data_IF_768918819986
#
_entry.id   IF_768918819986
#
_cell.length_a   1.000
_cell.length_b   1.000
_cell.length_c   1.000
_cell.angle_alpha   90.00
_cell.angle_beta   90.00
_cell.angle_gamma   90.00
#
_symmetry.space_group_name_H-M   'P 1'
#
loop_
_entity.id
_entity.type
_entity.pdbx_description
1 polymer ?
#
# COMPACT_ATOMS: atom_id res chain seq x y z
N UNK A 1 24.40 -1.66 -2.51
CA UNK A 1 25.53 -1.85 -1.38
C UNK A 1 25.78 -1.52 -0.20
N UNK A 2 25.80 0.53 -0.17
CA UNK A 2 26.15 0.59 0.99
C UNK A 2 24.67 0.63 2.02
N UNK A 3 23.44 0.59 1.20
CA UNK A 3 22.36 0.41 2.13
C UNK A 3 21.44 -0.83 2.15
N UNK A 4 22.44 -2.22 1.66
CA UNK A 4 21.68 -3.28 1.60
C UNK A 4 22.23 -4.60 2.80
N UNK A 5 21.60 -5.19 3.25
CA UNK A 5 22.33 -5.98 4.52
C UNK A 5 22.52 -7.04 4.05
N UNK A 6 22.85 -7.43 2.59
CA UNK A 6 24.19 -8.30 2.36
C UNK A 6 25.26 -7.92 2.24
N UNK A 7 25.35 -6.97 1.77
CA UNK A 7 27.03 -6.06 2.33
C UNK A 7 27.47 -5.67 3.21
N UNK A 8 27.49 -6.55 4.75
CA UNK A 8 27.75 -5.75 5.67
C UNK A 8 29.29 -5.81 5.84
N UNK A 9 29.61 -4.06 6.22
CA UNK A 9 30.15 -3.50 6.51
C UNK A 9 31.02 -2.79 4.90
N UNK A 10 29.82 -2.62 4.39
CA UNK A 10 30.44 -2.05 3.13
C UNK A 10 28.78 -0.26 3.32
N UNK A 11 29.72 0.70 3.30
CA UNK A 11 28.82 2.24 3.86
C UNK A 11 29.13 2.96 2.44
N UNK A 12 28.26 4.16 2.61
CA UNK A 12 28.45 4.86 1.82
C UNK A 12 30.37 5.12 0.99
N UNK A 13 30.96 5.28 1.88
CA UNK A 13 32.39 5.87 1.71
C UNK A 13 33.36 4.74 1.23
N UNK A 14 33.09 3.03 1.09
CA UNK A 14 33.08 2.03 0.77
C UNK A 14 33.00 2.20 -0.83
N UNK A 15 31.56 1.87 -0.78
CA UNK A 15 30.79 2.27 -2.15
C UNK A 15 31.76 3.40 -3.09
N UNK A 16 31.33 4.45 -3.11
CA UNK A 16 32.11 5.64 -3.40
C UNK A 16 33.07 5.33 -3.57
N UNK A 17 34.40 4.45 -2.88
CA UNK A 17 35.95 4.05 -3.54
C UNK A 17 35.95 3.50 -4.50
N UNK A 18 34.93 1.95 -4.55
CA UNK A 18 34.49 1.29 -5.54
C UNK A 18 34.28 2.36 -6.75
N UNK A 19 33.18 2.42 -6.61
CA UNK A 19 33.30 3.30 -8.11
C UNK A 19 33.67 4.21 -8.74
N UNK A 20 34.76 5.48 -7.48
CA UNK A 20 35.51 6.25 -8.07
C UNK A 20 36.97 5.18 -9.32
N UNK A 21 37.00 4.00 -8.08
CA UNK A 21 37.87 3.05 -8.88
C UNK A 21 37.31 2.33 -10.22
N UNK A 22 36.60 1.95 -10.15
CA UNK A 22 36.19 0.83 -11.11
C UNK A 22 34.95 1.50 -12.48
N UNK A 23 34.36 2.93 -12.34
CA UNK A 23 33.01 2.91 -12.66
C UNK A 23 32.14 2.17 -13.15
N UNK A 24 32.13 2.10 -14.28
CA UNK A 24 30.90 1.19 -15.03
C UNK A 24 31.06 -0.65 -14.78
N UNK A 25 32.81 -0.65 -14.82
CA UNK A 25 33.38 -2.06 -14.83
C UNK A 25 33.18 -2.70 -13.60
N UNK A 26 32.70 -2.00 -12.71
CA UNK A 26 32.58 -2.49 -11.27
C UNK A 26 31.41 -3.86 -11.48
N UNK A 27 30.47 -3.44 -12.50
CA UNK A 27 29.54 -4.47 -12.69
C UNK A 27 30.21 -6.19 -13.10
N UNK A 28 31.18 -5.19 -14.22
CA UNK A 28 31.39 -6.90 -14.74
C UNK A 28 32.50 -7.61 -14.26
N UNK A 29 33.21 -6.74 -13.14
CA UNK A 29 34.28 -6.88 -12.21
C UNK A 29 33.72 -8.06 -10.78
N UNK A 30 32.19 -7.56 -10.64
CA UNK A 30 31.62 -8.47 -9.67
C UNK A 30 31.09 -9.84 -10.03
N UNK A 31 30.32 -9.95 -11.35
CA UNK A 31 29.98 -10.77 -12.36
C UNK A 31 31.25 -11.82 -12.74
N UNK A 32 32.19 -11.09 -12.68
CA UNK A 32 33.04 -12.11 -13.53
C UNK A 32 33.98 -12.79 -11.90
N UNK A 33 33.32 -12.38 -11.00
CA UNK A 33 33.67 -12.80 -9.93
C UNK A 33 35.58 -12.57 -9.24
N UNK A 34 36.09 -11.28 -10.03
CA UNK A 34 37.49 -10.64 -9.92
C UNK A 34 37.65 -10.33 -8.36
N UNK A 35 38.47 -11.74 -7.55
CA UNK A 35 38.62 -11.14 -6.16
C UNK A 35 39.71 -9.81 -6.22
N UNK A 36 40.80 -10.11 -6.88
CA UNK A 36 41.97 -9.48 -6.41
C UNK A 36 42.08 -7.95 -7.15
N UNK A 37 41.07 -7.23 -8.24
CA UNK A 37 41.01 -5.93 -8.58
C UNK A 37 40.06 -5.44 -7.13
N UNK A 38 39.25 -6.08 -6.78
CA UNK A 38 37.73 -5.62 -5.52
C UNK A 38 38.79 -5.85 -4.27
N UNK A 39 39.70 -6.63 -3.91
CA UNK A 39 40.36 -6.56 -2.93
C UNK A 39 41.50 -5.56 -2.24
N UNK A 40 41.14 -4.99 -3.47
CA UNK A 40 42.82 -3.90 -3.47
C UNK A 40 42.14 -2.81 -3.15
N UNK A 41 40.96 -2.30 -3.48
CA UNK A 41 40.52 -1.07 -3.30
C UNK A 41 39.12 -1.30 -1.51
N UNK A 42 38.91 -2.99 -1.61
CA UNK A 42 37.99 -2.57 -0.04
C UNK A 42 38.41 -4.01 1.44
N UNK A 43 39.52 -3.93 0.70
CA UNK A 43 40.15 -5.17 1.76
C UNK A 43 39.37 -6.50 1.36
N UNK A 44 40.08 -7.89 1.36
CA UNK A 44 39.71 -8.96 0.76
C UNK A 44 38.14 -9.50 1.72
N UNK A 45 38.05 -9.69 2.69
CA UNK A 45 37.13 -10.09 3.37
C UNK A 45 35.90 -9.07 2.87
N UNK A 46 36.46 -8.07 2.42
CA UNK A 46 34.63 -7.11 2.07
C UNK A 46 34.55 -7.55 0.70
N UNK A 47 35.32 -7.63 -0.18
CA UNK A 47 35.86 -8.14 -2.03
C UNK A 47 34.74 -9.48 -1.92
N UNK A 48 35.14 -10.75 -1.20
CA UNK A 48 33.97 -12.01 -1.24
C UNK A 48 32.62 -11.85 -0.72
N UNK A 49 32.76 -10.70 0.38
CA UNK A 49 31.47 -10.05 0.68
C UNK A 49 30.10 -9.89 -0.51
N UNK A 50 31.22 -8.59 -1.26
CA UNK A 50 30.27 -8.14 -2.74
C UNK A 50 29.67 -9.13 -3.51
N UNK A 51 31.14 -10.21 -3.91
CA UNK A 51 30.92 -11.25 -5.11
C UNK A 51 30.25 -12.30 -4.43
N UNK A 52 30.20 -12.55 -3.12
CA UNK A 52 28.67 -13.78 -2.96
C UNK A 52 27.55 -13.06 -2.76
N UNK A 53 27.67 -11.98 -2.54
CA UNK A 53 26.62 -10.79 -1.89
C UNK A 53 25.58 -10.74 -3.65
N UNK A 54 26.20 -10.30 -4.26
CA UNK A 54 26.10 -10.32 -5.82
C UNK A 54 25.93 -11.59 -6.45
N UNK A 55 27.05 -12.34 -6.49
CA UNK A 55 27.31 -13.38 -6.87
C UNK A 55 25.78 -14.90 -6.81
N UNK A 56 25.11 -14.76 -5.90
CA UNK A 56 23.87 -15.08 -6.29
C UNK A 56 22.74 -14.74 -6.96
N UNK A 57 22.69 -13.61 -7.62
CA UNK A 57 22.01 -13.04 -8.87
C UNK A 57 22.55 -12.57 -9.79
N UNK A 58 23.37 -12.85 -10.66
CA UNK A 58 23.88 -12.46 -11.90
C UNK A 58 22.85 -11.66 -12.41
N UNK A 59 21.39 -12.04 -12.62
CA UNK A 59 20.14 -11.23 -13.18
C UNK A 59 20.18 -9.51 -12.18
N UNK A 60 20.44 -9.73 -10.86
CA UNK A 60 20.17 -8.91 -10.30
C UNK A 60 20.96 -7.47 -10.70
N UNK A 61 22.35 -8.08 -11.13
CA UNK A 61 23.57 -7.06 -11.71
C UNK A 61 23.39 -6.54 -13.01
N UNK A 62 22.81 -7.38 -13.82
CA UNK A 62 21.81 -6.42 -14.68
C UNK A 62 21.02 -5.94 -15.15
N UNK A 63 20.11 -5.61 -14.01
CA UNK A 63 18.84 -4.84 -13.42
C UNK A 63 19.52 -3.96 -13.00
N UNK A 64 20.79 -3.51 -11.78
CA UNK A 64 21.56 -2.33 -11.30
C UNK A 64 21.83 -2.01 -11.95
N UNK A 65 22.90 -2.30 -13.23
CA UNK A 65 23.67 -1.56 -14.20
C UNK A 65 22.37 -1.19 -15.38
N UNK A 66 21.61 -1.54 -15.92
CA UNK A 66 20.70 -1.11 -16.94
C UNK A 66 19.51 0.23 -16.11
N UNK A 67 18.86 -0.05 -14.46
CA UNK A 67 18.43 0.85 -13.82
C UNK A 67 19.29 2.13 -13.82
N UNK A 68 20.57 2.15 -13.12
CA UNK A 68 21.81 3.43 -13.04
C UNK A 68 21.32 4.16 -14.44
N UNK A 69 21.80 3.69 -15.82
CA UNK A 69 22.03 4.19 -17.27
C UNK A 69 20.59 4.55 -17.36
N UNK A 70 19.34 4.44 -16.82
CA UNK A 70 17.98 4.98 -16.84
C UNK A 70 17.86 5.86 -15.49
N UNK A 71 18.83 6.21 -14.92
CA UNK A 71 19.08 7.30 -14.07
C UNK A 71 18.16 6.87 -12.43
N UNK A 72 18.38 5.62 -12.51
CA UNK A 72 17.43 5.56 -11.76
C UNK A 72 17.85 5.22 -10.21
N UNK A 73 17.78 6.14 -9.02
CA UNK A 73 18.65 5.69 -7.54
C UNK A 73 19.01 4.26 -7.23
N UNK A 74 20.03 3.93 -6.57
CA UNK A 74 20.55 2.96 -6.02
C UNK A 74 18.81 2.24 -5.41
N UNK A 75 18.59 2.73 -4.33
CA UNK A 75 17.95 2.19 -3.37
C UNK A 75 16.24 1.56 -4.55
N UNK A 76 15.76 2.81 -5.61
CA UNK A 76 15.03 2.16 -6.24
C UNK A 76 15.15 1.37 -6.87
N UNK A 77 16.26 1.10 -7.61
CA UNK A 77 17.33 -0.26 -8.45
C UNK A 77 16.59 -1.03 -7.48
N UNK A 78 17.08 -1.68 -6.39
CA UNK A 78 17.05 -2.48 -5.47
C UNK A 78 15.86 -3.20 -5.00
N UNK A 79 14.80 -1.90 -4.58
CA UNK A 79 12.97 -2.04 -4.97
C UNK A 79 12.40 -2.79 -6.02
N UNK A 80 13.03 -2.58 -6.96
CA UNK A 80 12.94 -2.88 -8.66
C UNK A 80 13.19 -4.78 -9.01
N UNK A 81 14.60 -4.27 -8.25
CA UNK A 81 15.44 -6.00 -8.27
C UNK A 81 14.13 -7.03 -7.79
N UNK A 82 13.75 -6.40 -6.57
CA UNK A 82 12.77 -7.19 -5.17
C UNK A 82 11.35 -7.65 -5.91
N UNK A 83 10.96 -6.69 -6.75
CA UNK A 83 9.42 -6.64 -6.78
C UNK A 83 9.50 -7.57 -8.23
N UNK A 84 10.08 -7.45 -9.03
CA UNK A 84 9.95 -8.02 -10.43
C UNK A 84 11.23 -8.99 -10.82
N UNK A 85 11.82 -8.62 -9.99
CA UNK A 85 13.37 -10.30 -10.46
C UNK A 85 13.73 -9.37 -11.79
N UNK A 86 14.14 -10.68 -12.09
CA UNK A 86 14.66 -10.95 -13.72
C UNK A 86 13.76 -10.47 -14.83
N UNK A 87 11.96 -10.06 -14.62
CA UNK A 87 11.66 -9.25 -15.86
C UNK A 87 11.51 -7.63 -15.79
N UNK A 88 12.37 -7.16 -14.55
CA UNK A 88 12.42 -5.98 -14.52
C UNK A 88 12.68 -4.69 -15.15
N UNK A 89 14.02 -4.98 -16.10
CA UNK A 89 14.17 -4.55 -17.29
C UNK A 89 12.82 -4.25 -18.42
N UNK A 90 12.41 -5.88 -18.88
CA UNK A 90 11.63 -6.07 -19.98
C UNK A 90 10.16 -5.04 -19.27
N UNK A 91 10.00 -5.70 -18.19
CA UNK A 91 8.46 -4.87 -17.77
C UNK A 91 8.18 -2.96 -17.55
N UNK A 92 9.97 -2.40 -17.64
CA UNK A 92 10.18 -1.03 -17.86
C UNK A 92 10.42 -0.23 -19.42
N UNK A 93 10.84 -1.27 -19.87
CA UNK A 93 10.99 -1.38 -21.07
C UNK A 93 9.53 -1.06 -21.85
N UNK A 94 8.88 -1.95 -21.99
CA UNK A 94 7.60 -1.98 -21.54
C UNK A 94 6.55 -0.73 -21.68
N UNK A 95 6.41 -0.18 -20.60
CA UNK A 95 6.15 0.47 -19.65
C UNK A 95 6.76 1.45 -18.74
N UNK A 96 6.86 2.54 -18.79
CA UNK A 96 7.95 3.54 -18.18
C UNK A 96 7.39 3.53 -16.58
N UNK A 97 6.40 3.73 -16.90
CA UNK A 97 5.47 4.34 -15.84
C UNK A 97 5.12 2.91 -14.68
N UNK A 98 5.79 1.79 -15.03
CA UNK A 98 5.50 0.84 -14.03
C UNK A 98 6.49 1.13 -12.88
N UNK A 99 7.23 2.25 -12.84
CA UNK A 99 8.52 2.56 -12.11
C UNK A 99 7.50 3.30 -10.75
N UNK A 100 5.96 4.25 -11.01
CA UNK A 100 5.49 4.81 -10.48
C UNK A 100 5.03 4.52 -9.25
N UNK A 101 5.39 2.96 -8.91
CA UNK A 101 5.36 1.93 -7.74
C UNK A 101 6.42 2.40 -6.39
N UNK A 102 7.51 2.79 -7.14
CA UNK A 102 8.69 2.76 -6.36
C UNK A 102 9.32 3.94 -6.07
N UNK A 103 8.63 5.45 -7.20
CA UNK A 103 9.41 6.34 -7.07
C UNK A 103 8.30 7.20 -7.28
N UNK A 104 8.08 8.21 -6.67
CA UNK A 104 7.02 9.73 -7.03
C UNK A 104 7.24 10.08 -8.90
N UNK A 105 5.91 9.89 -9.02
CA UNK A 105 5.75 10.11 -10.62
C UNK A 105 6.57 11.68 -10.97
N UNK A 106 6.43 12.62 -10.32
CA UNK A 106 7.58 13.57 -11.34
C UNK A 106 8.89 12.98 -11.89
N UNK A 107 9.67 12.24 -11.04
CA UNK A 107 10.89 11.52 -11.59
C UNK A 107 11.10 10.36 -12.65
N UNK A 108 9.65 9.86 -12.03
CA UNK A 108 9.36 9.26 -13.78
C UNK A 108 9.03 9.48 -15.03
N UNK A 109 7.78 10.62 -15.02
CA UNK A 109 7.48 11.36 -15.73
C UNK A 109 8.46 12.33 -16.51
N UNK A 110 9.56 13.27 -15.99
CA UNK A 110 11.02 13.33 -16.06
C UNK A 110 11.52 12.41 -17.14
N UNK A 111 11.29 11.02 -16.86
CA UNK A 111 13.08 10.41 -17.25
C UNK A 111 12.37 10.05 -18.16
N UNK A 112 10.57 9.33 -18.16
CA UNK A 112 10.65 8.90 -19.17
C UNK A 112 10.03 9.51 -20.76
N UNK A 113 10.34 10.81 -20.12
CA UNK A 113 9.92 12.07 -21.63
C UNK A 113 11.46 12.22 -22.24
N UNK A 114 12.51 12.37 -21.15
CA UNK A 114 13.96 12.55 -21.94
C UNK A 114 14.34 11.33 -22.95
N UNK A 115 13.38 10.16 -22.28
CA UNK A 115 13.80 8.92 -23.26
C UNK A 115 13.24 8.77 -24.35
N UNK A 116 12.11 9.42 -24.79
CA UNK A 116 11.57 9.72 -26.02
C UNK A 116 10.08 9.16 -25.65
N UNK A 117 9.43 9.09 -24.83
CA UNK A 117 7.83 9.67 -24.87
C UNK A 117 7.67 10.48 -24.62
N UNK A 118 6.44 10.35 -25.79
CA UNK A 118 5.53 11.68 -26.16
C UNK A 118 4.52 12.19 -25.27
N UNK A 119 4.37 13.37 -25.14
CA UNK A 119 3.35 13.99 -24.16
C UNK A 119 1.96 12.94 -24.16
N UNK A 120 1.50 12.76 -25.43
CA UNK A 120 0.44 12.03 -25.38
C UNK A 120 0.24 10.19 -25.69
N UNK A 121 1.79 9.81 -24.97
CA UNK A 121 1.72 8.57 -25.23
C UNK A 121 0.58 8.06 -24.29
N UNK A 122 -0.29 6.91 -24.85
CA UNK A 122 -1.16 5.79 -23.91
C UNK A 122 -1.14 5.13 -23.04
N UNK A 123 0.11 4.80 -22.31
CA UNK A 123 1.34 4.54 -21.81
C UNK A 123 1.58 6.12 -19.95
N UNK A 124 1.46 6.77 -20.64
CA UNK A 124 1.61 8.18 -19.95
C UNK A 124 0.51 8.53 -19.00
N UNK A 125 -0.33 8.20 -20.59
CA UNK A 125 -2.01 9.10 -20.53
C UNK A 125 -2.34 8.52 -19.02
N UNK A 126 -2.45 7.02 -18.72
CA UNK A 126 -2.96 5.96 -18.25
C UNK A 126 -2.55 5.95 -17.08
N UNK A 127 -0.91 5.90 -16.87
CA UNK A 127 -0.40 5.72 -15.69
C UNK A 127 -0.84 7.28 -14.77
N UNK A 128 -1.50 8.44 -15.20
CA UNK A 128 -1.24 9.36 -14.59
C UNK A 128 -2.73 9.44 -14.37
N UNK A 129 -3.65 8.28 -14.45
CA UNK A 129 -5.16 8.11 -14.36
C UNK A 129 -5.23 7.16 -13.05
N UNK A 130 -4.00 6.17 -13.08
CA UNK A 130 -3.76 5.40 -12.31
C UNK A 130 -2.91 6.12 -10.82
N UNK A 131 -2.48 6.80 -11.19
CA UNK A 131 -1.58 7.80 -10.09
C UNK A 131 -2.70 9.25 -9.24
N UNK A 132 -3.21 9.22 -10.25
CA UNK A 132 -4.79 9.73 -9.55
C UNK A 132 -5.43 9.36 -8.91
N UNK A 133 -5.65 8.21 -8.75
CA UNK A 133 -6.26 7.27 -8.20
C UNK A 133 -5.67 6.74 -6.40
N UNK A 134 -3.85 6.49 -7.35
CA UNK A 134 -2.86 6.11 -6.01
C UNK A 134 -3.09 7.45 -5.08
N UNK A 135 -3.12 8.58 -5.38
CA UNK A 135 -3.29 9.69 -4.57
C UNK A 135 -4.35 9.69 -3.66
N UNK A 136 -5.60 9.79 -4.23
CA UNK A 136 -6.86 9.54 -3.63
C UNK A 136 -7.19 8.50 -2.35
N UNK A 137 -6.10 6.89 -2.92
CA UNK A 137 -6.20 5.97 -2.11
C UNK A 137 -5.07 5.92 -0.75
N UNK A 138 -3.84 6.93 -1.11
CA UNK A 138 -3.23 7.05 -0.46
C UNK A 138 -4.17 7.86 0.87
N UNK A 139 -5.11 8.92 0.83
CA UNK A 139 -5.89 9.75 1.95
C UNK A 139 -7.26 8.75 1.86
N UNK A 140 -7.50 7.21 1.89
CA UNK A 140 -8.54 6.52 2.27
C UNK A 140 -9.78 6.34 1.28
N UNK A 141 -9.25 6.27 -0.21
CA UNK A 141 -10.36 6.41 -0.97
C UNK A 141 -10.62 5.07 -1.57
N UNK A 142 -11.13 4.05 -1.86
CA UNK A 142 -11.29 3.12 -2.77
C UNK A 142 -11.77 3.41 -4.45
N UNK A 143 -12.31 4.77 -4.30
CA UNK A 143 -13.32 4.99 -5.51
C UNK A 143 -13.13 6.24 -5.75
N UNK A 144 -13.42 7.15 -6.38
CA UNK A 144 -13.09 8.31 -6.56
C UNK A 144 -13.96 9.36 -7.50
N UNK A 145 -14.99 10.36 -7.70
CA UNK A 145 -15.60 11.03 -8.45
C UNK A 145 -14.91 11.31 -10.15
N UNK A 146 -15.23 11.01 -10.78
CA UNK A 146 -14.72 11.20 -12.21
C UNK A 146 -14.02 12.79 -12.57
N UNK A 147 -14.47 13.67 -11.97
CA UNK A 147 -14.46 14.94 -11.54
C UNK A 147 -13.36 15.21 -10.73
N UNK A 148 -13.37 14.91 -9.81
CA UNK A 148 -11.81 14.76 -8.87
C UNK A 148 -10.38 14.11 -9.48
N UNK A 149 -10.76 12.95 -10.30
CA UNK A 149 -9.43 12.39 -10.61
C UNK A 149 -9.38 13.44 -12.27
N UNK A 150 -10.45 14.02 -12.71
CA UNK A 150 -9.89 14.55 -13.99
C UNK A 150 -8.65 15.82 -13.74
N UNK A 151 -9.43 16.54 -12.41
CA UNK A 151 -8.61 17.44 -12.00
C UNK A 151 -7.06 17.30 -11.41
N UNK A 152 -6.83 15.78 -10.53
CA UNK A 152 -5.43 15.23 -10.44
C UNK A 152 -4.99 15.39 -11.64
N UNK A 153 -5.15 14.63 -12.36
CA UNK A 153 -4.96 14.33 -14.14
C UNK A 153 -4.26 15.65 -14.67
N UNK A 154 -5.56 16.76 -14.77
CA UNK A 154 -4.64 17.65 -15.35
C UNK A 154 -3.50 18.01 -14.53
N UNK A 155 -3.32 18.45 -13.19
CA UNK A 155 -1.94 18.41 -12.67
C UNK A 155 -0.83 17.70 -13.11
N UNK A 156 -1.15 16.45 -12.86
CA UNK A 156 0.29 15.74 -13.65
C UNK A 156 0.16 15.73 -15.17
N UNK A 157 -0.25 15.56 -15.83
CA UNK A 157 -0.25 16.30 -16.95
C UNK A 157 -0.16 17.52 -17.19
N UNK A 158 1.01 18.44 -16.76
CA UNK A 158 0.44 20.17 -17.21
C UNK A 158 1.06 19.98 -18.25
N UNK A 159 1.83 19.93 -18.98
CA UNK A 159 2.34 20.02 -20.28
C UNK A 159 1.38 19.18 -21.82
N UNK A 160 0.48 18.31 -20.87
CA UNK A 160 -0.65 17.66 -22.19
C UNK A 160 -1.65 19.08 -22.18
N UNK A 161 -1.64 18.96 -23.69
CA UNK A 161 -2.75 20.13 -24.82
C UNK A 161 -4.00 18.99 -25.39
N UNK A 162 -3.90 18.49 -25.35
CA UNK A 162 -4.65 17.48 -25.98
C UNK A 162 -6.38 17.31 -25.39
N UNK A 163 -7.54 16.56 -25.59
CA UNK A 163 -8.62 16.74 -24.94
C UNK A 163 -8.26 16.20 -23.65
N UNK A 164 -9.39 16.57 -22.27
CA UNK A 164 -8.81 16.33 -21.43
C UNK A 164 -9.67 15.29 -20.73
N UNK A 165 -10.15 14.47 -21.92
CA UNK A 165 -11.23 13.54 -21.51
C UNK A 165 -10.34 11.91 -21.71
N UNK A 166 -9.45 12.19 -22.63
CA UNK A 166 -8.44 10.68 -23.28
C UNK A 166 -7.85 9.98 -22.62
N UNK A 167 -7.48 10.90 -21.34
CA UNK A 167 -6.33 9.82 -20.51
C UNK A 167 -7.42 8.78 -19.68
N UNK A 168 -8.74 9.56 -19.18
CA UNK A 168 -9.80 8.14 -18.46
C UNK A 168 -9.85 7.34 -19.40
N UNK A 169 -10.50 7.67 -20.98
CA UNK A 169 -10.70 6.79 -21.95
C UNK A 169 -10.04 5.96 -22.26
N UNK A 170 -8.28 6.11 -22.42
CA UNK A 170 -7.51 4.98 -22.53
C UNK A 170 -7.30 4.41 -20.84
N UNK A 171 -7.55 4.69 -19.94
CA UNK A 171 -7.15 3.92 -19.12
C UNK A 171 -7.88 2.81 -18.42
N UNK A 172 -9.75 3.07 -19.27
CA UNK A 172 -10.85 2.63 -19.17
C UNK A 172 -10.66 1.43 -20.53
N UNK A 173 -9.91 1.87 -22.01
CA UNK A 173 -9.72 0.91 -23.19
C UNK A 173 -8.74 -0.37 -22.62
N UNK A 174 -7.82 0.50 -22.01
CA UNK A 174 -6.53 -0.38 -21.57
C UNK A 174 -6.69 -1.39 -20.38
N UNK A 175 -8.37 -0.95 -19.06
CA UNK A 175 -8.62 -1.79 -18.34
C UNK A 175 -7.92 -1.38 -17.08
N UNK A 176 -6.95 -0.44 -17.01
CA UNK A 176 -5.81 0.05 -15.74
C UNK A 176 -6.68 0.13 -15.18
N UNK A 177 -8.24 1.05 -15.40
CA UNK A 177 -9.25 1.61 -14.41
C UNK A 177 -10.69 1.09 -14.80
N UNK A 178 -11.67 0.59 -13.67
CA UNK A 178 -12.96 0.64 -14.13
C UNK A 178 -14.02 1.61 -13.60
N UNK A 179 -15.05 1.45 -13.97
CA UNK A 179 -15.84 2.80 -13.29
C UNK A 179 -17.11 1.72 -12.65
N UNK A 180 -17.44 1.63 -11.59
CA UNK A 180 -18.04 0.67 -11.19
C UNK A 180 -19.37 1.37 -10.55
N UNK A 181 -19.49 2.42 -11.12
CA UNK A 181 -21.16 3.39 -10.95
C UNK A 181 -20.60 4.79 -12.22
N UNK A 182 -21.76 4.64 -12.57
CA UNK A 182 -21.26 6.41 -13.34
C UNK A 182 -21.16 7.76 -12.70
N UNK A 183 -20.34 8.25 -13.28
CA UNK A 183 -19.32 9.42 -12.88
C UNK A 183 -18.11 8.66 -11.69
N UNK A 184 -17.94 7.55 -11.62
CA UNK A 184 -16.91 7.17 -10.75
C UNK A 184 -15.62 6.40 -11.39
N UNK A 185 -14.82 6.24 -11.25
CA UNK A 185 -13.61 5.94 -11.22
C UNK A 185 -12.28 4.91 -10.05
N UNK A 186 -12.53 4.27 -10.65
CA UNK A 186 -11.34 2.93 -9.72
C UNK A 186 -10.42 2.68 -10.40
N UNK A 187 -9.24 2.34 -9.63
CA UNK A 187 -8.13 1.14 -10.14
C UNK A 187 -8.66 -0.17 -10.21
N UNK A 188 -7.98 -0.67 -10.90
CA UNK A 188 -8.10 -1.92 -11.11
C UNK A 188 -7.89 -2.86 -9.82
N UNK A 189 -6.57 -2.19 -9.34
CA UNK A 189 -6.21 -3.46 -8.15
C UNK A 189 -7.22 -2.96 -6.67
N UNK A 190 -7.64 -1.48 -6.48
CA UNK A 190 -8.98 -1.73 -5.45
C UNK A 190 -10.08 -2.18 -5.73
N UNK A 191 -10.40 -2.23 -6.82
CA UNK A 191 -11.48 -3.24 -7.40
C UNK A 191 -11.56 -5.03 -7.12
N UNK A 192 -10.45 -5.28 -7.31
CA UNK A 192 -10.28 -6.72 -7.30
C UNK A 192 -10.39 -6.97 -5.62
N UNK A 193 -9.38 -6.00 -4.93
CA UNK A 193 -9.97 -6.02 -3.41
C UNK A 193 -11.09 -5.99 -2.65
N UNK A 194 -11.89 -4.99 -3.03
CA UNK A 194 -13.28 -5.01 -2.83
C UNK A 194 -14.30 -6.11 -3.10
N UNK A 195 -14.05 -6.91 -4.39
CA UNK A 195 -14.42 -7.95 -5.07
C UNK A 195 -14.23 -9.34 -4.31
N UNK A 196 -13.11 -9.70 -3.68
CA UNK A 196 -12.40 -10.24 -3.17
C UNK A 196 -12.85 -10.41 -1.59
N UNK A 197 -13.12 -8.87 -1.11
CA UNK A 197 -13.83 -8.85 0.28
C UNK A 197 -15.10 -9.08 -0.07
N UNK A 198 -16.05 -8.92 -1.25
CA UNK A 198 -17.39 -9.65 -1.08
C UNK A 198 -17.52 -10.75 -1.14
N UNK A 199 -16.58 -11.72 -2.32
CA UNK A 199 -16.57 -12.94 -2.46
C UNK A 199 -16.60 -13.40 -0.80
N UNK A 200 -15.49 -13.15 -0.07
CA UNK A 200 -15.11 -14.08 1.24
C UNK A 200 -16.36 -13.87 2.28
N UNK A 201 -17.18 -12.35 2.09
CA UNK A 201 -18.35 -12.21 2.95
C UNK A 201 -19.55 -12.91 2.46
N UNK A 202 -19.56 -13.19 0.70
CA UNK A 202 -20.31 -13.95 0.72
C UNK A 202 -21.06 -15.35 0.46
N UNK A 203 -19.55 -16.11 0.72
CA UNK A 203 -19.27 -17.64 1.14
C UNK A 203 -19.67 -17.20 2.66
N UNK A 204 -19.39 -16.55 3.10
CA UNK A 204 -19.22 -16.81 4.61
C UNK A 204 -21.22 -17.15 4.96
N UNK A 205 -21.54 -15.91 4.00
CA UNK A 205 -23.36 -15.08 4.51
C UNK A 205 -23.76 -16.57 4.02
N UNK A 206 -23.37 -17.15 3.11
CA UNK A 206 -24.29 -18.41 2.08
C UNK A 206 -24.12 -20.13 3.02
N UNK A 207 -23.26 -19.64 3.80
CA UNK A 207 -22.35 -21.01 4.64
C UNK A 207 -23.65 -21.33 5.22
N UNK A 208 -24.24 -22.62 5.44
CA UNK A 208 -25.44 -23.08 6.39
C UNK A 208 -24.44 -23.49 7.72
N UNK A 209 -24.59 -23.55 9.04
CA UNK A 209 -23.67 -23.36 9.94
C UNK A 209 -24.41 -24.58 10.44
N UNK A 210 -23.96 -25.46 10.97
CA UNK A 210 -24.24 -26.58 11.99
C UNK A 210 -25.11 -25.87 12.92
N UNK A 211 -26.44 -26.56 13.39
CA UNK A 211 -27.38 -25.84 14.48
C UNK A 211 -26.56 -25.78 15.58
N UNK A 212 -26.43 -24.34 16.23
CA UNK A 212 -25.97 -24.43 17.35
C UNK A 212 -26.08 -24.95 18.87
N UNK A 213 -25.95 -25.56 19.82
CA UNK A 213 -26.44 -26.06 20.80
C UNK A 213 -27.38 -24.95 21.88
N UNK A 214 -27.80 -24.39 21.87
CA UNK A 214 -28.62 -23.45 22.86
C UNK A 214 -27.91 -23.70 24.28
N UNK A 215 -28.18 -25.07 24.44
CA UNK A 215 -27.81 -25.30 25.62
C UNK A 215 -26.24 -24.74 25.98
N UNK A 216 -25.21 -25.13 25.26
CA UNK A 216 -23.52 -24.82 25.06
C UNK A 216 -23.91 -23.31 25.63
N UNK A 217 -24.18 -23.05 24.46
CA UNK A 217 -24.36 -21.31 24.48
C UNK A 217 -24.63 -20.57 26.01
N UNK A 218 -26.22 -21.30 26.95
CA UNK A 218 -26.87 -20.59 27.61
C UNK A 218 -25.14 -20.89 28.77
N UNK A 219 -24.94 -21.89 28.94
CA UNK A 219 -23.71 -22.62 29.79
C UNK A 219 -22.36 -21.68 30.10
N UNK A 220 -21.96 -21.39 28.37
CA UNK A 220 -20.82 -20.26 28.48
C UNK A 220 -21.04 -18.81 28.49
N UNK A 221 -22.43 -18.34 28.62
CA UNK A 221 -22.83 -17.06 28.80
C UNK A 221 -22.93 -17.31 30.58
N UNK A 222 -23.69 -17.69 31.22
CA UNK A 222 -23.35 -18.76 32.79
C UNK A 222 -21.82 -17.94 33.16
N UNK A 223 -21.18 -19.17 32.56
CA UNK A 223 -20.06 -19.44 32.91
C UNK A 223 -19.09 -17.80 33.45
N UNK A 224 -19.30 -17.07 32.32
CA UNK A 224 -18.72 -15.75 31.63
C UNK A 224 -19.59 -14.77 32.71
N UNK A 225 -20.83 -14.59 32.91
CA UNK A 225 -21.61 -13.82 34.19
C UNK A 225 -20.85 -14.41 35.48
N UNK A 226 -20.66 -15.49 36.05
CA UNK A 226 -20.05 -15.82 37.25
C UNK A 226 -18.64 -14.88 36.97
N UNK A 227 -17.57 -14.99 36.38
CA UNK A 227 -16.28 -14.77 36.14
C UNK A 227 -16.48 -13.16 36.41
N UNK A 228 -17.61 -12.32 35.81
CA UNK A 228 -17.30 -10.67 35.58
C UNK A 228 -18.08 -10.51 36.73
N UNK A 229 -19.14 -11.10 37.15
CA UNK A 229 -19.65 -10.83 38.73
C UNK A 229 -21.35 -10.14 38.43
N UNK A 230 -21.34 -9.75 37.17
CA UNK A 230 -22.75 -8.87 36.57
C UNK A 230 -23.60 -10.18 35.62
N UNK A 231 -24.98 -9.44 35.32
CA UNK A 231 -25.37 -10.49 33.69
C UNK A 231 -25.41 -9.40 32.92
N UNK A 232 -25.01 -10.31 31.77
CA UNK A 232 -25.12 -10.20 30.14
C UNK A 232 -27.04 -9.19 30.08
N UNK A 233 -26.71 -8.18 29.44
CA UNK A 233 -27.79 -7.71 28.87
C UNK A 233 -28.62 -8.09 27.94
N UNK A 234 -30.00 -8.31 27.55
CA UNK A 234 -30.54 -8.97 26.22
C UNK A 234 -30.10 -8.95 25.37
N UNK A 235 -29.32 -7.47 24.95
CA UNK A 235 -28.87 -7.08 23.55
C UNK A 235 -27.74 -8.01 23.38
N UNK A 236 -26.78 -7.88 24.66
CA UNK A 236 -25.39 -8.92 24.75
C UNK A 236 -25.85 -9.94 24.57
N UNK A 237 -26.55 -10.69 25.48
CA UNK A 237 -27.30 -12.33 24.54
C UNK A 237 -27.36 -12.57 23.64
N UNK A 238 -28.57 -11.55 23.20
CA UNK A 238 -28.65 -11.40 21.39
C UNK A 238 -27.90 -11.57 20.72
N UNK A 239 -26.53 -10.81 21.09
CA UNK A 239 -25.22 -10.62 19.95
C UNK A 239 -24.57 -12.15 20.37
N UNK A 240 -24.53 -12.63 21.46
CA UNK A 240 -24.20 -14.12 21.40
C UNK A 240 -24.23 -14.94 20.74
N UNK A 241 -25.74 -15.23 20.57
CA UNK A 241 -26.90 -15.97 19.60
C UNK A 241 -26.39 -15.90 18.86
N UNK A 242 -26.66 -14.35 17.84
CA UNK A 242 -26.49 -14.08 16.93
C UNK A 242 -25.40 -14.83 15.98
N UNK A 243 -24.10 -14.53 16.89
CA UNK A 243 -22.53 -14.78 16.63
C UNK A 243 -22.08 -16.44 16.38
N UNK A 244 -23.23 -16.99 17.05
CA UNK A 244 -23.07 -18.42 16.87
C UNK A 244 -23.94 -19.53 15.85
N UNK A 245 -24.68 -18.04 14.97
CA UNK A 245 -26.04 -18.76 14.14
C UNK A 245 -25.69 -18.11 13.11
N UNK A 246 -24.50 -17.22 12.74
CA UNK A 246 -24.51 -16.61 11.39
C UNK A 246 -22.78 -16.70 10.98
N UNK A 247 -22.62 -17.01 9.23
CA UNK A 247 -21.15 -17.21 9.27
C UNK A 247 -20.49 -15.91 8.74
N UNK A 248 -21.36 -15.09 9.17
CA UNK A 248 -20.97 -13.67 9.54
C UNK A 248 -21.42 -12.44 10.09
N UNK A 249 -21.24 -11.97 11.53
CA UNK A 249 -21.82 -11.19 12.54
C UNK A 249 -20.79 -10.11 12.50
N UNK A 250 -21.69 -8.64 12.97
CA UNK A 250 -21.10 -7.93 13.44
C UNK A 250 -21.48 -7.16 14.64
N UNK A 251 -20.94 -6.64 15.61
CA UNK A 251 -20.99 -6.37 16.80
C UNK A 251 -20.66 -5.10 17.01
N UNK A 252 -21.49 -4.03 17.16
CA UNK A 252 -21.45 -2.91 16.60
C UNK A 252 -21.57 -2.18 18.02
N UNK A 253 -21.13 -0.61 18.82
CA UNK A 253 -21.56 -0.17 20.28
C UNK A 253 -19.95 0.82 20.68
N UNK A 254 -20.55 1.71 21.29
CA UNK A 254 -20.31 2.40 22.16
C UNK A 254 -18.64 2.13 23.33
N UNK A 255 -18.11 2.84 23.13
CA UNK A 255 -17.00 2.54 24.31
C UNK A 255 -17.83 1.88 26.02
N UNK A 256 -17.39 1.29 26.16
CA UNK A 256 -18.25 0.24 27.60
C UNK A 256 -19.08 -0.18 27.46
N UNK A 257 -20.01 -0.50 26.10
CA UNK A 257 -21.06 -1.59 25.57
C UNK A 257 -20.82 -2.78 25.97
N UNK A 258 -19.64 -3.27 26.76
CA UNK A 258 -19.47 -4.39 27.00
C UNK A 258 -19.07 -5.71 25.58
N UNK A 259 -18.85 -5.36 24.65
CA UNK A 259 -18.76 -6.09 23.05
C UNK A 259 -17.19 -6.87 23.80
N UNK A 260 -16.55 -6.47 23.99
CA UNK A 260 -15.54 -7.84 24.53
C UNK A 260 -16.14 -8.91 25.54
N UNK A 261 -17.09 -8.65 26.30
CA UNK A 261 -17.85 -9.25 27.21
C UNK A 261 -18.61 -10.40 26.65
N UNK A 262 -19.21 -9.73 25.15
CA UNK A 262 -20.38 -10.63 23.96
C UNK A 262 -19.09 -11.77 23.34
N UNK A 263 -17.99 -11.21 23.23
CA UNK A 263 -17.34 -12.06 22.33
C UNK A 263 -16.63 -12.96 23.11
N UNK A 264 -16.00 -12.96 24.59
CA UNK A 264 -15.61 -14.31 25.58
C UNK A 264 -16.58 -15.06 25.60
N UNK A 265 -18.09 -14.33 25.81
CA UNK A 265 -19.42 -15.01 26.07
C UNK A 265 -20.17 -16.46 24.84
N UNK A 266 -18.93 -16.04 23.43
CA UNK A 266 -19.28 -17.33 22.61
C UNK A 266 -18.70 -17.92 22.64
N UNK A 267 -18.87 -19.35 22.38
CA UNK A 267 -18.23 -20.68 22.67
C UNK A 267 -17.16 -20.53 21.94
N UNK A 268 -15.84 -21.44 22.37
CA UNK A 268 -14.89 -21.88 21.55
C UNK A 268 -14.80 -22.77 20.12
N UNK A 269 -15.66 -23.59 20.09
CA UNK A 269 -16.07 -24.22 19.17
C UNK A 269 -16.94 -24.11 18.52
N UNK A 270 -17.78 -22.60 17.99
CA UNK A 270 -18.74 -21.97 17.66
C UNK A 270 -17.79 -21.52 16.11
N UNK A 271 -18.06 -22.28 14.88
CA UNK A 271 -17.37 -22.08 13.61
C UNK A 271 -16.25 -20.55 14.00
N UNK A 272 -14.75 -20.62 14.10
CA UNK A 272 -14.21 -19.49 14.69
C UNK A 272 -13.94 -18.61 13.36
N UNK A 273 -14.83 -17.67 13.69
CA UNK A 273 -14.71 -16.15 12.59
C UNK A 273 -12.65 -15.88 12.60
N UNK A 274 -12.47 -15.86 11.91
CA UNK A 274 -10.98 -15.11 11.71
C UNK A 274 -11.10 -14.68 12.78
N UNK A 275 -10.00 -14.68 13.67
CA UNK A 275 -9.83 -13.60 15.15
C UNK A 275 -8.88 -12.19 14.50
N UNK A 276 -9.63 -11.25 13.62
CA UNK A 276 -9.32 -9.95 14.04
C UNK A 276 -10.30 -9.12 14.23
N UNK A 277 -9.52 -8.55 15.36
CA UNK A 277 -9.96 -7.19 16.04
C UNK A 277 -9.41 -6.21 15.26
N UNK A 278 -10.90 -6.06 14.36
CA UNK A 278 -10.63 -4.71 13.42
C UNK A 278 -11.03 -3.62 14.01
N UNK A 279 -10.07 -2.71 15.07
CA UNK A 279 -10.26 -1.58 15.67
C UNK A 279 -10.60 -0.02 14.22
N UNK A 280 -11.51 -0.17 14.15
CA UNK A 280 -11.99 1.22 12.99
C UNK A 280 -12.03 2.13 14.24
N UNK A 281 -10.26 2.60 14.27
CA UNK A 281 -9.82 3.99 14.47
C UNK A 281 -10.63 5.25 14.02
N UNK A 282 -11.56 5.92 14.74
CA UNK A 282 -12.03 7.18 14.08
C UNK A 282 -11.49 7.54 12.94
N UNK A 283 -11.47 8.24 11.80
CA UNK A 283 -10.39 8.99 11.49
C UNK A 283 -10.61 10.28 12.31
N UNK A 284 -9.28 10.55 12.30
CA UNK A 284 -9.15 12.37 13.02
C UNK A 284 -10.39 13.26 12.21
N UNK A 285 -11.54 13.80 12.89
CA UNK A 285 -12.13 14.46 12.24
C UNK A 285 -11.44 15.88 11.72
N UNK A 286 -11.42 15.66 9.98
CA UNK A 286 -11.24 17.14 9.61
C UNK A 286 -11.55 18.34 10.35
N UNK A 287 -10.75 19.44 10.94
CA UNK A 287 -11.69 20.83 11.68
C UNK A 287 -11.99 21.31 10.58
N UNK A 288 -13.20 21.50 11.27
CA UNK A 288 -14.42 21.99 10.44
C UNK A 288 -13.91 23.76 11.10
N UNK A 289 -13.38 24.99 9.98
CA UNK A 289 -13.37 26.10 10.38
C UNK A 289 -14.55 26.55 11.15
N UNK A 290 -14.68 26.37 12.54
CA UNK A 290 -15.46 27.58 13.09
C UNK A 290 -15.10 28.79 13.13
N UNK A 291 -15.18 29.88 11.86
CA UNK A 291 -15.30 31.23 12.37
C UNK A 291 -16.66 31.79 12.09
N UNK A 292 -17.20 32.22 13.00
CA UNK A 292 -18.05 33.36 13.65
C UNK A 292 -17.32 34.38 14.57
N UNK A 293 -16.66 35.09 14.63
CA UNK A 293 -15.93 36.10 15.53
C UNK A 293 -16.64 36.40 16.48
N UNK A 294 -16.23 35.89 18.05
CA UNK A 294 -17.09 36.07 19.15
C UNK A 294 -16.73 37.73 19.48
N UNK A 295 -17.28 38.69 19.85
CA UNK A 295 -17.29 39.96 20.42
C UNK A 295 -16.35 39.93 21.40
N UNK A 296 -15.39 41.00 21.34
CA UNK A 296 -14.56 41.50 22.50
C UNK A 296 -15.86 41.93 23.53
N UNK A 297 -15.52 41.83 24.68
CA UNK A 297 -16.53 42.60 25.52
C UNK A 297 -15.11 43.65 25.86
N UNK A 298 -16.02 45.23 25.76
CA UNK A 298 -15.36 46.56 25.97
C UNK A 298 -14.39 46.18 27.98
N UNK A 299 -13.39 46.29 27.96
CA UNK A 299 -12.72 47.00 29.43
C UNK A 299 -13.26 48.56 29.53
N UNK A 300 -13.84 48.43 30.65
CA UNK A 300 -14.43 49.71 31.53
C UNK A 300 -13.23 49.93 32.41
N UNK A 301 -12.27 50.82 32.24
CA UNK A 301 -11.76 52.27 33.03
C UNK A 301 -12.51 51.96 34.29
N UNK A 302 -11.63 52.12 35.48
CA UNK A 302 -11.23 53.38 36.19
C UNK A 302 -10.99 52.86 37.86
N UNK A 303 -9.53 53.69 37.80
CA UNK A 303 -9.42 53.72 39.40
C UNK A 303 -7.96 53.23 39.56
N UNK A 304 -6.75 53.31 39.91
CA UNK A 304 -6.10 54.52 40.68
C UNK A 304 -4.70 54.65 40.19
#
# INVERSE_FOLDING_TARGET
MATDKRFPGIGWATANRLWTAFGETIYNRIRDRELKPLADVVGAERAVAIVDGFGMLCDEVEIFRWLDRYGVAPRVAGAAARVWGIGAIDRIKADPYAMTLLEPWQDVDARALRLGVVLDDPRRLAAAVEQALAIRFRLGHMASPTPVVKQLVRRLLSSFTGDPSRPIDVALANGRVVSPAADVLQSRVCRFMEDEVARLISERVRRELPRSDGKLILDTIAKVEQEIGYLLTDAQRAAVFMATSCGVCVISGGAGTGKTTVVRATPADAPRPYRRQIALRPQPASPVPSRLPKKRPLRRAKHL
#
